data_IF_941694797983
#
_entry.id   IF_941694797983
#
_cell.length_a   1.000
_cell.length_b   1.000
_cell.length_c   1.000
_cell.angle_alpha   90.00
_cell.angle_beta   90.00
_cell.angle_gamma   90.00
#
_symmetry.space_group_name_H-M   'P 1'
#
loop_
_entity.id
_entity.type
_entity.pdbx_description
1 polymer ?
#
# COMPACT_ATOMS: atom_id res chain seq x y z
N UNK A 1 -24.45 5.36 10.25
CA UNK A 1 -25.34 5.11 9.09
C UNK A 1 -24.19 5.89 7.90
N UNK A 2 -23.31 6.44 7.84
CA UNK A 2 -22.43 7.48 7.12
C UNK A 2 -21.10 6.15 6.68
N UNK A 3 -20.70 4.63 7.20
CA UNK A 3 -20.35 3.75 6.57
C UNK A 3 -20.58 3.03 5.64
N UNK A 4 -22.08 2.73 5.70
CA UNK A 4 -22.52 2.45 4.59
C UNK A 4 -23.29 3.42 3.44
N UNK A 5 -22.52 3.78 2.66
CA UNK A 5 -22.62 4.87 1.27
C UNK A 5 -24.25 4.14 0.99
N UNK A 6 -25.23 5.09 1.14
CA UNK A 6 -26.92 4.33 1.54
C UNK A 6 -26.91 3.91 -0.14
N UNK A 7 -27.00 1.88 -0.34
CA UNK A 7 -27.31 1.16 -1.14
C UNK A 7 -27.16 2.32 -3.09
N UNK A 8 -26.20 3.18 -3.01
CA UNK A 8 -25.63 3.57 -4.31
C UNK A 8 -24.65 3.53 -4.70
N UNK A 9 -23.64 3.00 -4.10
CA UNK A 9 -21.94 2.36 -4.25
C UNK A 9 -22.39 1.14 -5.14
N UNK A 10 -21.66 1.22 -6.30
CA UNK A 10 -21.96 -0.26 -7.46
C UNK A 10 -20.65 -0.96 -6.68
N UNK A 11 -20.42 -1.85 -7.01
CA UNK A 11 -19.32 -3.50 -6.38
C UNK A 11 -18.17 -2.89 -7.26
N UNK A 12 -18.15 -2.29 -8.33
CA UNK A 12 -17.13 -1.76 -8.78
C UNK A 12 -15.93 -0.65 -8.23
N UNK A 13 -17.02 0.34 -7.51
CA UNK A 13 -16.27 1.31 -7.15
C UNK A 13 -15.59 1.43 -6.02
N UNK A 14 -16.51 0.36 -4.85
CA UNK A 14 -15.87 0.02 -3.64
C UNK A 14 -14.50 -1.44 -4.16
N UNK A 15 -14.96 -1.95 -5.18
CA UNK A 15 -13.70 -2.98 -5.39
C UNK A 15 -12.50 -1.94 -5.58
N UNK A 16 -12.49 -0.77 -6.26
CA UNK A 16 -11.43 0.08 -7.08
C UNK A 16 -10.93 1.13 -5.48
N UNK A 17 -12.08 1.46 -4.84
CA UNK A 17 -11.27 2.02 -3.37
C UNK A 17 -10.77 1.79 -2.91
N UNK A 18 -10.82 -0.24 -2.41
CA UNK A 18 -10.57 -1.45 -1.74
C UNK A 18 -8.87 -1.49 -1.75
N UNK A 19 -8.76 -1.43 -3.32
CA UNK A 19 -7.69 -2.01 -4.21
C UNK A 19 -6.53 -0.61 -4.07
N UNK A 20 -7.43 0.70 -3.95
CA UNK A 20 -6.24 2.44 -4.21
C UNK A 20 -6.06 2.34 -2.21
N UNK A 21 -6.96 1.80 -1.44
CA UNK A 21 -6.17 1.72 0.20
C UNK A 21 -5.71 0.83 0.56
N UNK A 22 -5.18 -0.12 -0.64
CA UNK A 22 -4.14 -1.37 0.42
C UNK A 22 -2.32 -0.91 -0.74
N UNK A 23 -2.87 0.01 -1.15
CA UNK A 23 -1.85 0.82 -2.29
C UNK A 23 -0.58 1.61 -1.68
N UNK A 24 0.58 1.16 -1.09
CA UNK A 24 1.18 1.78 -0.05
C UNK A 24 2.48 2.06 -0.64
N UNK A 25 3.56 2.69 -0.46
CA UNK A 25 4.89 3.18 -0.26
C UNK A 25 5.73 1.64 -0.19
N UNK A 26 5.60 0.53 0.37
CA UNK A 26 5.68 -0.57 0.74
C UNK A 26 5.85 -1.74 -0.80
N UNK A 27 4.29 -0.97 -1.41
CA UNK A 27 4.34 -1.88 -2.81
C UNK A 27 5.27 -1.36 -4.21
N UNK A 28 5.29 -0.07 -3.87
CA UNK A 28 5.86 0.72 -4.65
C UNK A 28 7.55 0.67 -5.09
N UNK A 29 7.74 0.38 -3.55
CA UNK A 29 9.24 0.51 -3.21
C UNK A 29 9.97 -0.92 -2.76
N UNK A 30 9.36 -1.11 -1.82
CA UNK A 30 9.69 -2.77 -1.37
C UNK A 30 9.33 -3.59 -2.13
N UNK A 31 7.91 -3.79 -2.64
CA UNK A 31 7.98 -4.71 -3.61
C UNK A 31 8.50 -4.92 -4.89
N UNK A 32 9.05 -4.03 -5.23
CA UNK A 32 9.33 -3.49 -6.94
C UNK A 32 10.95 -3.90 -6.84
N UNK A 33 11.30 -3.08 -5.39
CA UNK A 33 12.95 -3.43 -5.02
C UNK A 33 13.41 -4.60 -4.98
N UNK A 34 11.66 -5.84 -4.26
CA UNK A 34 12.13 -7.13 -4.43
C UNK A 34 12.15 -7.71 -5.60
N UNK A 35 11.01 -7.00 -6.39
CA UNK A 35 11.04 -7.50 -7.50
C UNK A 35 12.28 -7.54 -8.61
N UNK A 36 12.95 -6.39 -8.81
CA UNK A 36 13.64 -6.18 -9.22
C UNK A 36 15.10 -7.08 -8.75
N UNK A 37 14.70 -7.24 -7.32
CA UNK A 37 15.83 -8.42 -7.19
C UNK A 37 16.09 -10.06 -7.20
N UNK A 38 14.37 -10.53 -7.19
CA UNK A 38 14.37 -11.60 -7.59
C UNK A 38 13.22 -12.65 -8.71
N UNK A 39 12.77 -11.08 -9.31
CA UNK A 39 11.96 -11.16 -10.83
C UNK A 39 10.64 -11.84 -10.58
N UNK A 40 9.95 -12.37 -11.42
CA UNK A 40 8.55 -12.34 -11.50
C UNK A 40 8.10 -12.63 -10.59
N UNK A 41 8.93 -13.50 -9.34
CA UNK A 41 8.50 -14.81 -8.35
C UNK A 41 7.05 -14.05 -7.43
N UNK A 42 7.13 -12.77 -7.47
CA UNK A 42 6.78 -11.98 -6.15
C UNK A 42 5.09 -11.57 -6.51
N UNK A 43 5.52 -12.05 -7.92
CA UNK A 43 3.40 -11.66 -8.57
C UNK A 43 2.83 -13.11 -8.36
N UNK A 44 3.74 -14.12 -7.52
CA UNK A 44 2.92 -15.47 -7.26
C UNK A 44 2.21 -15.07 -5.96
N UNK A 45 2.99 -14.37 -4.59
CA UNK A 45 2.33 -13.63 -3.76
C UNK A 45 0.96 -12.80 -3.60
N UNK A 46 0.82 -12.11 -4.76
CA UNK A 46 -0.03 -11.20 -5.44
C UNK A 46 -1.27 -11.67 -5.83
N UNK A 47 -1.26 -12.73 -6.80
CA UNK A 47 -2.25 -13.68 -6.83
C UNK A 47 -2.52 -14.68 -6.38
N UNK A 48 -1.75 -15.10 -5.46
CA UNK A 48 -2.28 -16.04 -4.45
C UNK A 48 -2.93 -15.41 -3.54
N UNK A 49 -2.88 -14.32 -3.01
CA UNK A 49 -4.11 -13.73 -2.08
C UNK A 49 -4.83 -12.85 -2.47
N UNK A 50 -4.74 -12.26 -3.62
CA UNK A 50 -6.22 -11.42 -4.62
C UNK A 50 -6.98 -13.24 -4.96
N UNK A 51 -6.81 -14.42 -4.85
CA UNK A 51 -7.63 -15.76 -5.22
C UNK A 51 -8.24 -15.45 -3.99
N UNK A 52 -7.26 -15.96 -2.90
CA UNK A 52 -7.52 -16.08 -1.34
C UNK A 52 -9.05 -14.94 -0.72
N UNK A 53 -8.73 -13.58 -1.19
CA UNK A 53 -9.44 -12.55 -0.87
C UNK A 53 -11.03 -12.72 -1.68
N UNK A 54 -11.00 -13.02 -2.96
CA UNK A 54 -12.23 -13.26 -3.50
C UNK A 54 -13.06 -14.12 -3.09
N UNK A 55 -12.44 -15.44 -2.40
CA UNK A 55 -12.82 -16.64 -1.31
C UNK A 55 -13.27 -16.39 -0.31
N UNK A 56 -12.54 -15.27 0.55
CA UNK A 56 -13.10 -14.89 1.78
C UNK A 56 -13.89 -13.89 1.57
N UNK A 57 -13.94 -13.14 0.70
CA UNK A 57 -14.95 -11.84 0.16
C UNK A 57 -16.47 -13.06 0.00
N UNK A 58 -16.41 -13.84 -0.82
CA UNK A 58 -17.47 -14.47 -0.84
C UNK A 58 -17.94 -15.30 -0.12
N UNK A 59 -17.58 -15.65 1.28
CA UNK A 59 -17.84 -16.82 2.19
C UNK A 59 -18.33 -15.59 3.53
N UNK A 60 -17.18 -14.48 3.96
CA UNK A 60 -17.43 -13.71 4.98
C UNK A 60 -17.96 -12.74 5.00
N UNK A 61 -18.13 -11.49 3.99
CA UNK A 61 -18.76 -10.73 3.45
C UNK A 61 -20.25 -11.15 3.74
N UNK A 62 -21.10 -11.96 3.13
CA UNK A 62 -22.72 -12.30 2.95
C UNK A 62 -23.02 -12.23 4.76
N UNK A 63 -21.68 -12.61 5.64
CA UNK A 63 -21.58 -13.39 7.26
C UNK A 63 -22.01 -11.77 7.94
N UNK A 64 -20.69 -11.21 7.72
CA UNK A 64 -20.52 -9.80 8.49
C UNK A 64 -21.78 -8.91 8.30
N UNK A 65 -22.27 -8.55 6.63
CA UNK A 65 -23.50 -7.78 6.92
C UNK A 65 -24.65 -8.28 7.13
N UNK A 66 -24.85 -9.24 7.51
CA UNK A 66 -26.30 -9.57 8.09
C UNK A 66 -26.12 -9.66 10.13
N UNK A 67 -24.72 -9.55 10.39
CA UNK A 67 -24.68 -9.32 11.46
C UNK A 67 -24.71 -7.48 12.21
N UNK A 68 -24.30 -6.97 10.87
CA UNK A 68 -24.52 -5.74 11.40
C UNK A 68 -23.21 -4.80 12.22
N UNK A 69 -21.81 -5.98 12.02
CA UNK A 69 -20.97 -5.59 12.41
C UNK A 69 -19.71 -4.99 11.45
N UNK A 70 -19.29 -3.90 12.40
CA UNK A 70 -18.38 -2.76 11.35
C UNK A 70 -16.72 -3.01 11.27
N UNK A 71 -16.59 -4.56 12.43
CA UNK A 71 -15.20 -4.08 12.96
C UNK A 71 -14.70 -6.04 12.85
N UNK A 72 -13.37 -6.54 12.77
CA UNK A 72 -13.56 -7.92 13.28
C UNK A 72 -12.84 -7.82 14.60
N UNK A 73 -12.79 -7.16 15.43
CA UNK A 73 -12.96 -7.52 17.16
C UNK A 73 -14.35 -7.15 17.43
N UNK A 74 -14.75 -6.38 17.10
CA UNK A 74 -17.07 -6.53 17.33
C UNK A 74 -17.47 -8.37 16.79
N UNK A 75 -16.42 -8.78 15.77
CA UNK A 75 -17.00 -9.95 15.22
C UNK A 75 -16.81 -10.81 16.30
N UNK A 76 -15.61 -10.74 16.96
CA UNK A 76 -14.74 -11.94 18.26
C UNK A 76 -15.58 -11.80 18.99
N UNK A 77 -16.37 -10.18 19.67
CA UNK A 77 -17.19 -10.19 20.83
C UNK A 77 -18.14 -11.16 20.46
N UNK A 78 -18.71 -10.67 19.79
CA UNK A 78 -20.25 -11.40 19.63
C UNK A 78 -20.06 -12.86 19.32
N UNK A 79 -18.94 -13.79 19.24
CA UNK A 79 -18.62 -14.89 19.00
C UNK A 79 -18.04 -15.56 20.21
N UNK A 80 -17.20 -14.70 20.90
CA UNK A 80 -16.88 -15.31 21.76
C UNK A 80 -16.70 -14.71 23.19
N UNK A 81 -16.01 -13.44 23.31
CA UNK A 81 -16.33 -12.86 24.72
C UNK A 81 -15.58 -11.51 24.32
N UNK A 82 -15.42 -10.26 25.39
CA UNK A 82 -14.77 -9.31 25.28
C UNK A 82 -13.33 -9.30 25.50
N UNK A 83 -12.60 -10.41 26.38
CA UNK A 83 -11.75 -10.88 26.63
C UNK A 83 -10.86 -11.37 25.22
N UNK A 84 -11.48 -11.71 24.28
CA UNK A 84 -11.12 -12.42 23.11
C UNK A 84 -10.75 -11.09 22.18
N UNK A 85 -11.87 -10.40 22.13
CA UNK A 85 -11.86 -9.22 21.63
C UNK A 85 -10.96 -7.99 21.84
N UNK A 86 -10.33 -7.95 23.49
CA UNK A 86 -9.44 -7.01 23.44
C UNK A 86 -8.15 -7.55 23.16
N UNK A 87 -7.46 -8.82 23.42
CA UNK A 87 -6.59 -9.81 23.22
C UNK A 87 -6.12 -9.17 21.72
N UNK A 88 -7.10 -10.26 20.59
CA UNK A 88 -7.27 -9.65 19.52
C UNK A 88 -6.81 -8.16 18.97
N UNK A 89 -7.37 -6.99 19.64
CA UNK A 89 -7.25 -6.10 19.08
C UNK A 89 -5.76 -5.74 19.26
N UNK A 90 -5.68 -5.60 20.55
CA UNK A 90 -4.52 -5.29 20.72
C UNK A 90 -3.07 -6.04 20.29
N UNK A 91 -3.11 -7.43 19.97
CA UNK A 91 -2.45 -7.99 19.15
C UNK A 91 -2.10 -7.33 17.26
N UNK A 92 -3.35 -6.47 16.67
CA UNK A 92 -3.30 -6.18 16.02
C UNK A 92 -2.71 -5.17 15.63
N UNK A 93 -3.21 -4.14 17.02
CA UNK A 93 -2.45 -2.93 17.23
C UNK A 93 -0.82 -3.23 17.25
N UNK A 94 -0.32 -3.93 17.51
CA UNK A 94 1.35 -4.37 18.04
C UNK A 94 1.64 -4.81 16.59
N UNK A 95 0.76 -5.96 16.03
CA UNK A 95 1.16 -6.03 14.08
C UNK A 95 1.73 -4.50 13.66
N UNK A 96 0.61 -3.48 13.81
CA UNK A 96 0.54 -2.27 12.47
C UNK A 96 1.84 -1.43 13.16
N UNK A 97 2.04 -1.42 14.53
CA UNK A 97 3.40 -0.78 14.86
C UNK A 97 4.62 -1.28 14.43
N UNK A 98 4.81 -2.37 14.79
CA UNK A 98 5.71 -3.17 14.49
C UNK A 98 6.03 -3.62 13.27
N UNK A 99 5.46 -3.74 12.32
CA UNK A 99 5.54 -4.84 11.03
C UNK A 99 5.14 -3.15 9.81
N UNK A 100 3.75 -2.87 10.07
CA UNK A 100 3.52 -1.71 8.66
C UNK A 100 4.61 -0.61 8.67
N UNK A 101 3.80 0.33 9.97
CA UNK A 101 4.67 1.33 10.25
C UNK A 101 6.20 1.80 10.14
N UNK A 102 7.03 0.70 10.35
CA UNK A 102 8.65 0.62 10.30
C UNK A 102 8.38 0.81 8.55
N UNK A 103 7.86 -0.49 8.23
CA UNK A 103 8.06 -0.32 6.48
C UNK A 103 7.65 0.28 5.72
N UNK A 104 6.02 1.48 5.97
CA UNK A 104 6.02 2.48 5.56
C UNK A 104 6.96 3.52 5.73
N UNK A 105 7.46 3.75 6.83
CA UNK A 105 8.07 5.30 7.21
C UNK A 105 9.59 4.69 6.29
N UNK A 106 10.11 4.23 6.64
CA UNK A 106 11.19 3.53 6.48
C UNK A 106 11.53 3.58 4.88
N UNK A 107 10.40 2.92 3.56
CA UNK A 107 10.20 2.82 2.23
C UNK A 107 10.39 4.07 2.19
N UNK A 108 8.97 5.23 2.39
CA UNK A 108 9.29 6.46 2.08
C UNK A 108 10.41 7.14 2.71
N UNK A 109 11.15 7.27 3.75
CA UNK A 109 12.52 7.84 3.75
C UNK A 109 13.34 7.41 2.52
N UNK A 110 13.58 6.49 2.34
CA UNK A 110 14.49 5.96 0.95
C UNK A 110 14.20 6.60 -0.25
N UNK A 111 12.54 6.78 -0.70
CA UNK A 111 11.57 7.70 -1.61
C UNK A 111 12.39 8.74 -2.04
N UNK A 112 12.42 9.56 -0.61
CA UNK A 112 12.64 10.87 -0.72
C UNK A 112 14.13 11.46 -0.51
N UNK A 113 14.75 10.34 0.21
CA UNK A 113 16.33 10.44 -0.29
C UNK A 113 16.71 9.86 -1.54
N UNK A 114 15.83 9.20 -2.56
CA UNK A 114 16.57 8.72 -3.74
C UNK A 114 16.05 10.01 -4.95
N UNK A 115 15.27 10.72 -4.53
CA UNK A 115 14.55 11.72 -4.88
C UNK A 115 14.98 13.35 -4.88
N UNK A 116 15.41 13.84 -3.92
CA UNK A 116 15.93 14.97 -3.07
C UNK A 116 17.24 14.94 -3.11
N UNK A 117 17.77 13.72 -2.47
CA UNK A 117 19.17 13.66 -2.43
C UNK A 117 19.13 14.33 -0.85
N UNK A 118 18.66 13.83 0.49
CA UNK A 118 17.92 14.63 1.86
C UNK A 118 19.04 14.31 2.18
N UNK A 119 20.24 13.51 1.82
CA UNK A 119 21.58 13.51 3.20
C UNK A 119 22.59 14.44 2.12
N UNK A 120 22.36 14.46 0.78
CA UNK A 120 23.59 15.85 0.30
C UNK A 120 22.97 17.24 0.78
N UNK A 121 21.70 17.66 0.12
CA UNK A 121 20.96 19.07 0.78
C UNK A 121 21.52 19.05 2.25
N UNK A 122 21.25 18.10 3.42
CA UNK A 122 21.42 18.34 4.82
C UNK A 122 22.77 18.49 5.58
N UNK A 123 24.02 17.75 3.92
CA UNK A 123 25.43 17.14 3.94
C UNK A 123 25.50 16.43 5.26
N UNK A 124 24.74 15.39 5.93
CA UNK A 124 24.78 14.36 6.46
C UNK A 124 25.48 13.29 5.76
N UNK A 125 25.48 12.16 6.94
CA UNK A 125 25.36 11.11 5.97
C UNK A 125 24.48 10.33 5.56
N UNK A 126 24.80 9.46 4.56
CA UNK A 126 22.69 8.49 4.13
C UNK A 126 22.25 8.20 5.20
N UNK A 127 22.69 7.09 5.80
CA UNK A 127 22.13 6.80 6.97
C UNK A 127 20.97 7.36 7.90
N UNK A 128 22.10 8.48 8.52
CA UNK A 128 21.50 9.87 9.06
C UNK A 128 20.28 10.48 8.23
N UNK A 129 20.53 10.92 6.85
CA UNK A 129 19.21 11.73 6.83
C UNK A 129 18.36 10.61 6.34
N UNK A 130 18.39 9.60 6.50
CA UNK A 130 17.35 8.62 5.93
C UNK A 130 16.82 9.06 7.68
N UNK A 131 17.35 8.75 8.84
CA UNK A 131 16.79 8.65 10.09
C UNK A 131 16.24 9.94 10.49
N UNK A 132 16.98 11.20 10.16
CA UNK A 132 16.07 12.34 9.68
C UNK A 132 14.44 12.32 9.15
N UNK A 133 14.51 11.95 7.84
CA UNK A 133 13.83 11.75 7.29
C UNK A 133 12.37 10.93 7.94
N UNK A 134 12.90 9.99 7.95
CA UNK A 134 11.80 8.71 8.81
C UNK A 134 11.38 9.46 10.66
N UNK A 135 12.19 9.94 11.28
CA UNK A 135 11.30 11.10 12.22
C UNK A 135 10.76 12.50 12.21
N UNK A 136 10.80 13.07 10.76
CA UNK A 136 10.19 14.30 10.54
C UNK A 136 9.02 14.15 9.61
N UNK A 137 9.06 12.55 8.80
CA UNK A 137 7.56 11.77 8.34
C UNK A 137 6.49 11.60 9.40
N UNK A 138 7.27 11.07 10.46
CA UNK A 138 6.65 10.23 11.75
C UNK A 138 5.66 11.45 12.83
N UNK A 139 6.73 12.55 12.31
CA UNK A 139 5.96 13.61 13.84
C UNK A 139 4.96 14.57 12.83
N UNK A 140 5.41 14.96 11.35
CA UNK A 140 4.42 15.79 10.52
C UNK A 140 3.00 14.83 10.34
N UNK A 141 3.48 13.45 10.23
CA UNK A 141 2.10 12.41 10.00
C UNK A 141 1.80 12.54 11.31
N UNK A 142 2.41 12.49 12.37
CA UNK A 142 1.10 12.00 13.26
C UNK A 142 0.72 13.44 13.98
N UNK A 143 1.16 14.73 13.72
CA UNK A 143 0.72 15.93 13.65
C UNK A 143 -0.43 15.99 13.09
N UNK A 144 -0.64 15.49 11.80
CA UNK A 144 -1.83 15.38 11.08
C UNK A 144 -2.42 14.70 11.46
N UNK A 145 -2.37 13.51 11.73
CA UNK A 145 -3.79 12.82 12.05
C UNK A 145 -4.21 13.10 13.24
N UNK A 146 -3.18 13.88 14.62
CA UNK A 146 -4.03 13.93 15.97
C UNK A 146 -4.78 15.36 15.67
N UNK A 147 -4.45 15.97 14.89
CA UNK A 147 -5.26 17.69 14.77
C UNK A 147 -5.86 17.56 13.95
N UNK A 148 -6.20 16.69 12.60
CA UNK A 148 -7.11 16.29 11.48
C UNK A 148 -7.80 15.52 12.04
N UNK A 149 -7.50 14.18 12.45
CA UNK A 149 -8.62 13.24 13.02
C UNK A 149 -9.04 12.47 12.16
N UNK A 150 -10.06 11.53 11.99
CA UNK A 150 -9.86 10.37 11.29
C UNK A 150 -10.79 10.84 9.48
N UNK A 151 -11.63 11.65 10.01
CA UNK A 151 -11.73 12.45 8.21
C UNK A 151 -11.33 12.92 7.89
N UNK A 152 -10.40 13.63 8.71
CA UNK A 152 -9.34 14.60 7.53
C UNK A 152 -8.26 13.76 6.73
N UNK A 153 -7.86 12.67 7.99
CA UNK A 153 -6.14 11.27 7.21
C UNK A 153 -7.48 10.57 6.10
N UNK A 154 -8.70 10.14 6.03
CA UNK A 154 -9.28 9.76 5.21
C UNK A 154 -9.33 10.12 4.02
N UNK A 155 -10.04 11.16 4.14
CA UNK A 155 -9.75 12.50 2.70
C UNK A 155 -8.73 12.57 2.14
N UNK A 156 -7.32 12.94 2.88
CA UNK A 156 -6.01 12.83 2.11
C UNK A 156 -5.97 11.56 1.52
N UNK A 157 -6.15 10.78 2.27
CA UNK A 157 -5.87 9.24 1.70
C UNK A 157 -6.32 9.24 -0.05
N UNK A 158 -7.63 9.12 -0.19
CA UNK A 158 -8.53 8.72 -1.10
C UNK A 158 -7.50 9.99 -2.00
N UNK A 159 -7.42 11.02 -1.77
CA UNK A 159 -6.91 11.90 -2.86
C UNK A 159 -5.26 11.16 -3.29
N UNK A 160 -4.27 11.17 -2.14
CA UNK A 160 -3.22 10.38 -2.55
C UNK A 160 -3.35 9.29 -3.06
N UNK A 161 -4.61 8.31 -2.99
CA UNK A 161 -4.72 7.32 -3.73
C UNK A 161 -4.17 7.55 -5.57
N UNK A 162 -5.17 8.43 -5.71
CA UNK A 162 -5.41 9.02 -6.78
C UNK A 162 -3.64 9.47 -7.79
N UNK A 163 -3.42 9.72 -6.91
CA UNK A 163 -1.92 10.65 -7.34
C UNK A 163 -0.83 9.14 -7.31
N UNK A 164 -0.93 8.38 -6.65
CA UNK A 164 -0.17 7.02 -6.18
C UNK A 164 -0.28 5.95 -7.40
N UNK A 165 -1.83 6.27 -7.78
CA UNK A 165 -2.30 5.06 -9.41
C UNK A 165 -1.86 5.81 -10.44
N UNK A 166 -1.93 6.79 -10.48
CA UNK A 166 -1.26 8.00 -11.90
C UNK A 166 0.02 7.98 -11.81
N UNK A 167 0.81 7.82 -10.71
CA UNK A 167 2.03 7.76 -10.46
C UNK A 167 2.78 6.48 -10.67
N UNK A 168 2.19 5.38 -10.25
CA UNK A 168 2.20 3.83 -10.22
C UNK A 168 2.19 3.66 -11.79
N UNK A 169 1.18 4.19 -12.71
CA UNK A 169 0.85 3.55 -14.18
C UNK A 169 2.09 4.23 -15.17
N UNK A 170 2.70 5.49 -14.73
CA UNK A 170 3.61 6.79 -15.24
C UNK A 170 5.01 5.91 -15.24
N UNK A 171 5.43 5.54 -14.30
CA UNK A 171 6.85 4.57 -14.17
C UNK A 171 7.04 3.91 -15.24
N UNK A 172 6.14 2.67 -15.22
CA UNK A 172 6.28 1.63 -15.93
C UNK A 172 6.28 1.95 -18.02
N UNK A 173 5.68 3.20 -17.72
CA UNK A 173 4.99 3.12 -19.33
C UNK A 173 6.01 4.26 -20.15
N UNK A 174 6.33 5.41 -19.12
CA UNK A 174 8.17 6.44 -19.16
C UNK A 174 9.21 5.40 -19.38
N UNK A 175 9.23 4.24 -18.52
CA UNK A 175 10.05 3.15 -18.70
C UNK A 175 10.39 2.43 -20.12
N UNK A 176 9.22 1.91 -20.54
CA UNK A 176 9.09 1.08 -21.50
C UNK A 176 8.90 2.44 -23.30
N UNK A 177 8.66 3.79 -22.77
CA UNK A 177 8.72 4.55 -23.61
C UNK A 177 10.20 4.78 -23.95
N UNK A 178 11.41 5.06 -22.68
CA UNK A 178 12.92 5.09 -22.79
C UNK A 178 13.45 3.68 -23.85
N UNK A 179 12.77 2.99 -22.94
CA UNK A 179 13.44 1.50 -24.03
C UNK A 179 13.13 1.48 -25.39
N UNK A 180 11.97 2.11 -25.49
CA UNK A 180 11.41 1.57 -26.74
C UNK A 180 11.93 3.11 -27.88
N UNK A 181 12.48 3.80 -27.43
CA UNK A 181 13.50 4.94 -28.39
C UNK A 181 12.17 5.61 -28.62
N UNK A 182 10.99 5.81 -27.97
CA UNK A 182 10.03 6.91 -28.20
C UNK A 182 8.28 6.12 -28.65
N UNK A 183 8.58 4.57 -28.40
CA UNK A 183 7.30 4.12 -28.81
C UNK A 183 7.21 3.00 -27.83
N UNK A 184 6.17 2.35 -27.13
CA UNK A 184 6.03 1.98 -25.61
C UNK A 184 5.83 0.57 -26.82
N UNK A 185 5.35 0.41 -27.54
CA UNK A 185 4.99 -0.80 -28.43
C UNK A 185 6.25 -1.49 -28.58
N UNK A 186 7.30 -0.70 -29.17
CA UNK A 186 8.88 -1.40 -29.46
C UNK A 186 9.59 -1.14 -28.32
N UNK A 187 8.96 -0.59 -27.38
CA UNK A 187 9.69 -0.71 -25.93
C UNK A 187 9.53 -2.19 -25.55
N UNK A 188 8.17 -2.72 -25.33
CA UNK A 188 7.80 -4.18 -24.60
C UNK A 188 8.54 -4.75 -25.64
N UNK A 189 8.73 -5.15 -26.84
CA UNK A 189 9.45 -5.91 -27.78
C UNK A 189 10.45 -5.88 -27.61
N UNK A 190 11.25 -5.18 -26.78
CA UNK A 190 12.75 -4.82 -27.12
C UNK A 190 13.24 -5.54 -25.64
N UNK A 191 12.10 -5.16 -24.64
CA UNK A 191 12.18 -5.59 -23.05
C UNK A 191 12.01 -7.25 -23.25
N UNK A 192 11.14 -7.87 -24.12
CA UNK A 192 11.02 -9.09 -23.97
C UNK A 192 12.23 -9.70 -24.43
N UNK A 193 12.65 -9.33 -25.92
CA UNK A 193 14.05 -9.80 -26.46
C UNK A 193 14.73 -10.01 -25.73
N UNK A 194 15.09 -8.90 -25.17
CA UNK A 194 16.33 -8.22 -23.71
C UNK A 194 16.64 -9.20 -22.59
N UNK A 195 15.11 -9.60 -22.47
CA UNK A 195 14.77 -10.95 -20.96
C UNK A 195 15.16 -12.00 -21.65
N UNK A 196 14.79 -12.70 -22.93
CA UNK A 196 15.07 -13.91 -23.46
C UNK A 196 16.49 -14.07 -23.10
N UNK A 197 17.44 -13.37 -23.65
CA UNK A 197 18.10 -13.24 -23.47
C UNK A 197 19.60 -13.29 -22.77
N UNK A 198 19.04 -12.70 -21.64
CA UNK A 198 19.51 -12.98 -20.10
C UNK A 198 19.20 -14.40 -19.61
N UNK A 199 18.47 -15.11 -19.78
CA UNK A 199 18.01 -16.31 -19.47
C UNK A 199 18.50 -17.34 -19.99
N UNK A 200 19.32 -17.31 -20.72
CA UNK A 200 20.15 -18.51 -21.29
C UNK A 200 21.71 -17.95 -20.85
#
# INVERSE_FOLDING_TARGET
MVFLGGRSLTGGVIAGSMILTNISTEHLIGLNGSAYKNGMIIIAWEVTSAIALVIAALYFLPIYLKMGLTTIPQYLEQRYDSTTKTIVAFLLMVSFVVTLLPIVLYTGAINLESIFNVSEVLNVSRPEGIWITVITIGVVGSIYAIFGGLKAVALSDSINAIGLLIGGLMVPTLALWDIGDGNILDGITKYMNMSLKNSM
#
